data_IF_953937319498
#
_entry.id   IF_953937319498
#
_cell.length_a   1.000
_cell.length_b   1.000
_cell.length_c   1.000
_cell.angle_alpha   90.00
_cell.angle_beta   90.00
_cell.angle_gamma   90.00
#
_symmetry.space_group_name_H-M   'P 1'
#
loop_
_entity.id
_entity.type
_entity.pdbx_description
1 polymer ?
#
# COMPACT_ATOMS: atom_id res chain seq x y z
N UNK A 1 -22.15 9.53 5.93
CA UNK A 1 -21.24 9.17 4.96
C UNK A 1 -20.33 8.03 5.20
N UNK A 2 -20.78 6.91 4.87
CA UNK A 2 -20.13 5.55 4.95
C UNK A 2 -18.55 5.73 4.77
N UNK A 3 -17.38 5.58 6.15
CA UNK A 3 -16.27 5.57 5.50
C UNK A 3 -15.84 4.36 5.14
N UNK A 4 -14.98 3.75 3.88
CA UNK A 4 -14.24 2.95 3.46
C UNK A 4 -13.47 1.95 4.14
N UNK A 5 -13.00 2.83 5.19
CA UNK A 5 -11.88 2.57 6.01
C UNK A 5 -12.40 1.59 7.98
N UNK A 6 -13.76 1.81 7.54
CA UNK A 6 -14.66 1.36 9.05
C UNK A 6 -14.45 -0.54 8.65
N UNK A 7 -14.50 -1.00 9.62
CA UNK A 7 -14.38 -2.37 10.19
C UNK A 7 -15.18 -3.34 9.33
N UNK A 8 -16.34 -2.40 9.34
CA UNK A 8 -17.64 -3.20 8.45
C UNK A 8 -18.25 -2.12 7.71
N UNK A 9 -18.49 -2.55 6.81
CA UNK A 9 -19.09 -1.78 5.66
C UNK A 9 -20.42 -2.10 5.85
N UNK A 10 -21.71 -1.67 5.65
CA UNK A 10 -22.61 -1.92 5.81
C UNK A 10 -23.60 -1.36 4.63
N UNK A 11 -22.94 -1.07 3.52
CA UNK A 11 -23.57 -1.41 1.97
C UNK A 11 -23.63 -2.40 1.28
N UNK A 12 -24.87 -2.96 0.43
CA UNK A 12 -24.85 -4.12 -0.18
C UNK A 12 -23.27 -4.52 -1.19
N UNK A 13 -22.47 -5.65 -0.63
CA UNK A 13 -21.76 -6.39 -1.40
C UNK A 13 -22.15 -6.30 -3.01
N UNK A 14 -21.62 -5.60 -3.76
CA UNK A 14 -22.01 -6.06 -5.77
C UNK A 14 -20.17 -5.86 -5.82
N UNK A 15 -19.22 -7.16 -6.00
CA UNK A 15 -18.06 -7.43 -6.38
C UNK A 15 -18.58 -7.29 -7.90
N UNK A 16 -17.03 -6.71 -8.11
CA UNK A 16 -16.95 -6.33 -9.88
C UNK A 16 -15.46 -6.73 -10.01
N UNK A 17 -15.02 -7.42 -11.17
CA UNK A 17 -13.96 -7.58 -11.65
C UNK A 17 -13.54 -6.54 -13.07
N UNK A 18 -12.24 -6.52 -12.98
CA UNK A 18 -11.72 -5.56 -13.76
C UNK A 18 -10.13 -5.87 -14.09
N UNK A 19 -9.44 -5.59 -15.43
CA UNK A 19 -8.71 -5.54 -15.89
C UNK A 19 -7.95 -4.55 -16.45
N UNK A 20 -6.54 -4.77 -16.66
CA UNK A 20 -5.78 -3.80 -17.13
C UNK A 20 -4.08 -4.23 -17.51
N UNK A 21 -3.63 -3.23 -17.79
CA UNK A 21 -2.08 -3.61 -18.29
C UNK A 21 -1.28 -2.60 -17.91
N UNK A 22 -0.06 -2.66 -16.90
CA UNK A 22 0.36 -2.25 -16.54
C UNK A 22 2.24 -3.24 -16.83
N UNK A 23 2.88 -2.13 -17.02
CA UNK A 23 4.71 -2.46 -17.52
C UNK A 23 4.44 -3.73 -18.51
N UNK A 24 3.66 -3.70 -19.48
CA UNK A 24 3.57 -5.13 -20.04
C UNK A 24 3.11 -6.50 -19.85
N UNK A 25 2.46 -6.17 -19.10
CA UNK A 25 1.71 -7.86 -18.02
C UNK A 25 0.38 -7.10 -17.96
N UNK A 26 -0.50 -8.18 -17.89
CA UNK A 26 -1.71 -8.18 -17.77
C UNK A 26 -2.59 -8.52 -16.18
N UNK A 27 -2.86 -7.88 -15.92
CA UNK A 27 -3.38 -8.14 -14.51
C UNK A 27 -5.25 -7.78 -14.24
N UNK A 28 -5.83 -8.90 -13.55
CA UNK A 28 -6.98 -9.10 -13.08
C UNK A 28 -7.11 -8.97 -11.85
N UNK A 29 -8.22 -7.76 -11.31
CA UNK A 29 -8.45 -8.39 -10.19
C UNK A 29 -9.60 -8.40 -9.90
N UNK A 30 -10.46 -8.91 -8.79
CA UNK A 30 -11.70 -8.31 -7.91
C UNK A 30 -11.84 -7.46 -6.79
N UNK A 31 -12.97 -6.20 -6.98
CA UNK A 31 -13.38 -5.13 -6.07
C UNK A 31 -14.25 -5.16 -5.98
N UNK A 32 -14.64 -4.44 -4.90
CA UNK A 32 -16.44 -4.12 -4.81
C UNK A 32 -16.61 -2.96 -4.65
N UNK A 33 -17.81 -2.46 -4.79
CA UNK A 33 -19.03 -1.51 -5.01
C UNK A 33 -18.46 -0.12 -3.58
N UNK A 34 -17.86 -1.06 -2.46
CA UNK A 34 -17.76 -0.20 -0.76
C UNK A 34 -16.42 -0.44 -0.81
N UNK A 35 -15.10 -0.67 -1.75
CA UNK A 35 -14.12 -0.34 -1.43
C UNK A 35 -13.57 0.78 -2.12
N UNK A 36 -11.86 1.01 -1.76
CA UNK A 36 -11.35 2.44 -2.60
C UNK A 36 -11.11 2.05 -3.82
N UNK A 37 -11.35 2.60 -4.91
CA UNK A 37 -10.95 2.32 -6.43
C UNK A 37 -11.36 0.96 -7.13
N UNK A 38 -12.85 1.37 -7.19
CA UNK A 38 -13.72 0.05 -6.98
C UNK A 38 -13.75 -0.58 -8.62
N UNK A 39 -13.48 0.18 -9.62
CA UNK A 39 -13.64 -0.33 -11.27
C UNK A 39 -12.87 -0.37 -12.17
N UNK A 40 -11.36 0.60 -11.33
CA UNK A 40 -10.06 0.82 -11.96
C UNK A 40 -8.65 0.88 -10.79
N UNK A 41 -8.09 0.72 -11.24
CA UNK A 41 -6.25 0.85 -10.35
C UNK A 41 -6.41 2.22 -10.25
N UNK A 42 -6.38 2.51 -9.00
CA UNK A 42 -6.17 3.89 -8.22
C UNK A 42 -4.62 4.26 -9.13
N UNK A 43 -4.65 5.69 -9.75
CA UNK A 43 -3.56 6.73 -10.14
C UNK A 43 -2.84 7.10 -9.25
N UNK A 44 -2.79 7.33 -8.22
CA UNK A 44 -1.60 7.50 -6.79
C UNK A 44 -0.67 6.05 -6.69
N UNK A 45 -1.80 4.69 -6.66
CA UNK A 45 -0.93 3.52 -6.50
C UNK A 45 0.16 3.32 -7.72
N UNK A 46 -0.76 3.48 -8.74
CA UNK A 46 0.15 2.69 -9.91
C UNK A 46 1.56 3.81 -10.13
N UNK A 47 1.60 4.61 -9.79
CA UNK A 47 2.34 5.64 -9.73
C UNK A 47 3.66 5.23 -8.82
N UNK A 48 2.94 4.94 -7.49
CA UNK A 48 3.76 4.13 -6.59
C UNK A 48 4.74 3.15 -6.95
N UNK A 49 3.95 2.11 -7.03
CA UNK A 49 3.97 0.88 -7.76
C UNK A 49 5.08 1.25 -8.67
N UNK A 50 5.29 1.95 -9.57
CA UNK A 50 5.90 2.21 -10.88
C UNK A 50 7.64 2.70 -10.65
N UNK A 51 7.43 3.58 -9.15
CA UNK A 51 8.81 3.64 -8.51
C UNK A 51 9.19 3.14 -7.53
N UNK A 52 8.49 2.24 -7.04
CA UNK A 52 9.03 0.67 -5.75
C UNK A 52 9.75 -0.51 -7.42
N UNK A 53 9.04 -0.29 -8.19
CA UNK A 53 9.68 -1.20 -9.35
C UNK A 53 11.01 -0.94 -9.65
N UNK A 54 11.34 0.66 -9.90
CA UNK A 54 12.42 1.27 -10.27
C UNK A 54 13.27 1.32 -9.47
N UNK A 55 13.16 1.79 -8.67
CA UNK A 55 13.60 1.93 -7.22
C UNK A 55 15.03 0.75 -7.14
N UNK A 56 13.91 -0.88 -6.95
CA UNK A 56 14.16 -2.01 -6.25
C UNK A 56 15.11 -2.35 -7.43
N UNK A 57 14.71 -2.42 -8.71
CA UNK A 57 15.35 -2.60 -10.23
C UNK A 57 16.38 -2.17 -10.27
N UNK A 58 17.00 -1.02 -10.25
CA UNK A 58 18.11 -0.01 -9.85
C UNK A 58 19.07 -0.95 -8.24
N UNK A 59 18.57 -1.11 -8.20
CA UNK A 59 19.39 -2.18 -6.90
C UNK A 59 19.82 -3.25 -6.80
N UNK A 60 19.10 -4.12 -7.87
CA UNK A 60 19.50 -5.64 -8.03
C UNK A 60 18.41 -6.26 -7.27
N UNK A 61 17.82 -5.76 -6.26
CA UNK A 61 16.59 -6.28 -5.14
C UNK A 61 15.96 -7.13 -6.20
N UNK A 62 15.35 -8.63 -5.35
CA UNK A 62 15.09 -9.54 -5.55
C UNK A 62 14.04 -10.50 -4.91
N UNK A 63 14.30 -9.98 -3.57
CA UNK A 63 13.76 -10.66 -2.66
C UNK A 63 13.92 -9.53 -1.39
N UNK A 64 13.13 -10.39 -0.05
CA UNK A 64 13.14 -9.07 0.78
C UNK A 64 11.58 -9.58 1.58
N UNK A 65 11.50 -9.02 2.33
CA UNK A 65 9.93 -8.51 3.24
C UNK A 65 9.66 -7.35 3.31
N UNK A 66 8.15 -7.49 2.46
CA UNK A 66 7.85 -6.13 1.45
C UNK A 66 6.12 -6.29 2.06
N UNK A 67 5.98 -4.91 2.80
CA UNK A 67 4.12 -4.66 3.61
C UNK A 67 3.97 -3.85 2.97
N UNK A 68 2.40 -4.48 2.09
CA UNK A 68 1.56 -3.41 1.72
C UNK A 68 0.52 -2.92 2.66
N UNK A 69 1.01 -1.64 2.90
CA UNK A 69 0.34 -1.56 4.85
C UNK A 69 -1.13 -0.80 4.37
N UNK A 70 -2.42 -0.76 5.00
CA UNK A 70 -3.80 -0.35 4.57
C UNK A 70 -4.00 -1.05 3.38
N UNK A 71 -4.26 -2.01 2.87
CA UNK A 71 -3.73 -2.31 1.70
C UNK A 71 -4.98 -2.68 0.44
N UNK A 72 -6.07 -2.27 1.08
CA UNK A 72 -7.08 -2.27 0.62
C UNK A 72 -7.39 -3.51 0.15
N UNK A 73 -7.82 -3.49 -1.41
CA UNK A 73 -7.88 -5.00 -1.64
C UNK A 73 -6.81 -5.81 -2.49
N UNK A 74 -5.37 -5.01 -1.99
CA UNK A 74 -3.45 -5.59 -2.04
C UNK A 74 -3.83 -5.16 -3.85
N UNK A 75 -4.11 -4.41 -4.11
CA UNK A 75 -3.29 -3.85 -5.41
C UNK A 75 -1.67 -3.74 -5.40
N UNK A 76 -1.06 -2.92 -5.10
CA UNK A 76 0.23 -3.09 -4.74
C UNK A 76 0.74 -4.09 -4.65
N UNK A 77 0.96 -4.79 -3.49
CA UNK A 77 1.31 -6.03 -3.22
C UNK A 77 1.54 -7.37 -4.55
N UNK A 78 0.27 -7.16 -4.82
CA UNK A 78 -0.29 -8.01 -6.11
C UNK A 78 0.51 -8.47 -7.39
N UNK A 79 0.96 -6.43 -8.03
CA UNK A 79 1.52 -6.46 -8.68
C UNK A 79 2.77 -6.33 -8.23
N UNK A 80 3.31 -5.96 -7.47
CA UNK A 80 4.94 -6.12 -7.11
C UNK A 80 5.24 -7.72 -6.92
N UNK A 81 4.17 -8.78 -6.44
CA UNK A 81 4.80 -9.97 -6.56
C UNK A 81 4.77 -10.81 -7.74
N UNK A 82 4.50 -9.98 -8.89
CA UNK A 82 4.60 -10.46 -10.10
C UNK A 82 5.97 -9.88 -11.00
N UNK A 83 6.99 -8.56 -10.22
CA UNK A 83 7.87 -7.98 -10.66
C UNK A 83 8.64 -8.76 -9.92
N UNK A 84 8.47 -9.22 -8.99
CA UNK A 84 9.44 -9.88 -7.89
C UNK A 84 9.43 -10.91 -7.09
N UNK A 85 9.36 -12.12 -7.81
CA UNK A 85 8.32 -13.57 -7.72
C UNK A 85 9.47 -14.05 -5.91
N UNK A 86 10.51 -13.36 -6.22
CA UNK A 86 10.88 -14.18 -4.31
C UNK A 86 10.77 -13.42 -3.32
N UNK A 87 9.95 -11.83 -3.20
CA UNK A 87 9.71 -10.94 -2.75
C UNK A 87 8.05 -11.83 -1.77
N UNK A 88 8.63 -12.01 -0.19
CA UNK A 88 7.54 -12.56 0.42
C UNK A 88 7.23 -11.18 1.05
N UNK A 89 5.70 -10.69 0.47
CA UNK A 89 4.69 -10.03 0.58
C UNK A 89 3.52 -10.71 1.62
N UNK A 90 3.69 -9.29 2.29
CA UNK A 90 3.13 -9.55 3.42
C UNK A 90 1.64 -8.47 2.71
N UNK A 91 0.57 -8.15 3.42
CA UNK A 91 -0.95 -7.36 3.26
C UNK A 91 -0.77 -7.23 4.77
N UNK A 92 -1.67 -5.26 5.41
CA UNK A 92 -2.46 -5.74 6.69
C UNK A 92 -3.22 -4.36 6.02
N UNK A 93 -4.50 -4.55 6.42
CA UNK A 93 -6.00 -4.20 6.39
C UNK A 93 -6.78 -4.42 7.30
N UNK A 94 -7.55 -3.20 7.76
CA UNK A 94 -8.83 -3.37 9.03
C UNK A 94 -10.27 -3.65 8.20
N UNK A 95 -10.41 -3.27 7.12
CA UNK A 95 -11.52 -3.35 6.45
C UNK A 95 -11.54 -5.15 5.99
N UNK A 96 -12.54 -5.55 6.99
CA UNK A 96 -12.69 -6.82 6.32
C UNK A 96 -13.09 -6.92 5.00
N UNK A 97 -14.11 -6.15 4.09
CA UNK A 97 -14.16 -6.68 2.89
C UNK A 97 -13.28 -6.60 1.91
N UNK A 98 -12.50 -5.15 2.77
CA UNK A 98 -11.25 -4.97 1.31
C UNK A 98 -10.20 -6.51 1.74
N UNK A 99 -10.20 -6.75 2.83
CA UNK A 99 -9.21 -7.93 3.34
C UNK A 99 -9.65 -9.52 2.65
N UNK A 100 -10.86 -9.74 2.60
CA UNK A 100 -11.38 -10.82 1.63
C UNK A 100 -11.01 -10.73 0.17
N UNK A 101 -11.35 -9.51 -0.47
CA UNK A 101 -10.94 -9.23 -1.98
C UNK A 101 -8.99 -9.72 -1.69
N UNK A 102 -8.50 -8.78 -0.95
CA UNK A 102 -7.11 -8.86 -0.93
C UNK A 102 -6.80 -10.49 -1.03
N UNK A 103 -7.67 -11.31 0.04
CA UNK A 103 -6.97 -12.65 -0.01
C UNK A 103 -7.68 -13.67 -1.27
N UNK A 104 -8.32 -12.81 -2.18
CA UNK A 104 -8.73 -13.36 -3.40
C UNK A 104 -7.49 -13.39 -4.22
N UNK A 105 -7.45 -12.08 -4.52
CA UNK A 105 -6.73 -11.44 -5.49
C UNK A 105 -4.80 -11.90 -5.32
N UNK A 106 -5.05 -11.61 -3.64
CA UNK A 106 -3.14 -12.33 -3.16
C UNK A 106 -2.95 -14.09 -3.81
N UNK A 107 -4.44 -14.71 -3.51
CA UNK A 107 -4.54 -16.25 -3.92
C UNK A 107 -3.91 -16.21 -5.30
N UNK A 108 -4.41 -15.54 -6.07
CA UNK A 108 -4.39 -15.51 -7.67
C UNK A 108 -3.14 -15.11 -8.22
N UNK A 109 -2.41 -14.61 -7.22
CA UNK A 109 -0.53 -14.11 -7.11
C UNK A 109 0.28 -15.38 -6.74
N UNK A 110 -0.42 -16.62 -5.82
CA UNK A 110 0.58 -17.42 -5.42
C UNK A 110 0.80 -16.88 -3.79
N UNK A 111 0.36 -15.64 -3.42
CA UNK A 111 0.77 -15.39 -2.04
C UNK A 111 -0.19 -16.05 -1.01
N UNK A 112 0.61 -16.55 -0.21
CA UNK A 112 0.28 -16.89 1.30
C UNK A 112 -1.23 -16.66 2.09
N UNK A 113 -1.74 -17.24 2.24
CA UNK A 113 -3.31 -16.41 3.03
C UNK A 113 -2.70 -15.61 4.43
N UNK A 114 -1.70 -16.60 5.72
CA UNK A 114 -1.10 -16.40 6.22
C UNK A 114 -0.56 -14.60 6.66
N UNK A 115 0.07 -14.46 4.86
CA UNK A 115 0.44 -12.99 4.85
C UNK A 115 -0.52 -11.76 4.79
N UNK A 116 -2.07 -12.14 4.78
CA UNK A 116 -2.92 -11.10 4.67
C UNK A 116 -3.65 -10.77 6.11
N UNK A 117 -3.06 -10.01 6.80
CA UNK A 117 -3.19 -9.46 7.78
C UNK A 117 -4.42 -8.65 8.65
N UNK A 118 -5.46 -8.74 9.19
CA UNK A 118 -6.80 -8.14 10.00
C UNK A 118 -5.83 -7.36 10.58
N UNK A 119 -5.61 -6.08 10.66
CA UNK A 119 -5.03 -5.28 11.54
C UNK A 119 -4.91 -3.49 11.64
N UNK A 120 -5.46 -2.98 12.85
CA UNK A 120 -5.68 -1.63 13.43
C UNK A 120 -4.38 -1.08 12.99
N UNK A 121 -3.72 -0.23 11.67
CA UNK A 121 -2.07 0.00 11.76
C UNK A 121 -1.64 -1.24 12.09
N UNK A 122 -0.33 -1.57 13.03
CA UNK A 122 0.60 -2.70 13.18
C UNK A 122 0.01 -3.72 14.44
N UNK A 123 -1.05 -3.13 15.29
CA UNK A 123 -1.52 -3.94 15.94
C UNK A 123 -1.90 -5.75 16.11
N UNK A 124 -1.84 -6.17 14.84
CA UNK A 124 -1.88 -7.42 14.71
C UNK A 124 -0.69 -8.35 14.05
N UNK A 125 0.46 -7.00 13.98
CA UNK A 125 1.39 -7.38 12.62
C UNK A 125 2.38 -8.42 13.38
N UNK A 126 2.65 -8.45 14.65
CA UNK A 126 3.51 -9.17 15.76
C UNK A 126 4.81 -8.33 15.76
N UNK A 127 5.72 -9.39 15.77
CA UNK A 127 7.07 -8.80 15.54
C UNK A 127 8.13 -8.66 14.10
N UNK A 128 7.14 -9.47 13.39
CA UNK A 128 7.48 -8.80 11.95
C UNK A 128 8.24 -7.14 11.52
N UNK A 129 9.12 -7.10 11.34
CA UNK A 129 9.94 -6.12 10.65
C UNK A 129 10.23 -5.79 9.23
N UNK A 130 9.92 -5.16 7.91
CA UNK A 130 10.34 -5.03 6.81
C UNK A 130 11.31 -4.45 6.14
N UNK A 131 11.75 -4.73 5.16
CA UNK A 131 12.60 -4.28 4.42
C UNK A 131 12.17 -3.04 3.44
N UNK A 132 10.55 -3.09 2.96
CA UNK A 132 10.16 -2.70 2.04
C UNK A 132 8.47 -2.66 2.68
N UNK A 133 7.75 -1.10 2.82
CA UNK A 133 6.66 -1.24 3.16
C UNK A 133 6.17 -0.02 2.08
N UNK A 134 4.66 -0.06 1.42
CA UNK A 134 4.11 0.90 0.74
C UNK A 134 3.10 1.17 1.49
N UNK A 135 2.71 2.65 1.51
CA UNK A 135 1.87 3.13 2.18
C UNK A 135 0.80 4.35 1.59
N UNK A 136 -0.43 3.98 0.94
CA UNK A 136 -1.32 4.64 0.27
C UNK A 136 -2.05 5.11 1.32
N UNK A 137 -2.25 6.00 2.24
CA UNK A 137 -3.22 6.32 3.26
C UNK A 137 -4.18 6.53 3.34
N UNK A 138 -5.31 6.17 3.75
CA UNK A 138 -6.79 6.55 3.90
C UNK A 138 -7.06 7.87 4.15
N UNK A 139 -6.54 8.82 3.54
CA UNK A 139 -6.53 10.36 3.65
C UNK A 139 -8.07 11.27 4.54
N UNK A 140 -9.33 10.12 4.25
CA UNK A 140 -10.53 10.49 4.05
C UNK A 140 -10.81 10.26 5.80
N UNK A 141 -10.01 9.38 6.51
CA UNK A 141 -9.59 8.84 7.73
C UNK A 141 -9.69 9.91 9.13
N UNK A 142 -9.06 11.66 8.19
CA UNK A 142 -8.79 12.64 8.56
C UNK A 142 -7.02 12.55 9.40
N UNK A 143 -6.64 13.68 9.34
CA UNK A 143 -5.00 14.07 9.20
C UNK A 143 -4.01 13.15 10.59
N UNK A 144 -4.76 13.03 11.83
CA UNK A 144 -4.14 12.64 12.74
C UNK A 144 -3.85 10.94 12.25
N UNK A 145 -5.00 10.02 11.74
CA UNK A 145 -5.22 8.58 11.50
C UNK A 145 -3.81 8.41 10.64
N UNK A 146 -3.77 9.40 9.79
CA UNK A 146 -2.32 9.70 8.43
C UNK A 146 -1.21 9.45 9.34
N UNK A 147 -1.35 10.69 10.13
CA UNK A 147 0.27 10.64 10.62
C UNK A 147 0.68 9.33 11.75
N UNK A 148 -0.41 8.74 12.25
CA UNK A 148 -0.32 7.53 13.22
C UNK A 148 0.12 6.38 12.28
N UNK A 149 -0.39 6.31 11.04
CA UNK A 149 -0.20 5.45 10.14
C UNK A 149 1.27 5.56 9.93
N UNK A 150 1.35 6.31 9.22
CA UNK A 150 3.07 6.80 8.52
C UNK A 150 4.31 6.50 9.84
N UNK A 151 3.93 6.83 10.99
CA UNK A 151 4.79 6.44 12.35
C UNK A 151 4.62 4.66 12.44
N UNK A 152 3.54 4.35 12.49
CA UNK A 152 3.57 3.04 12.75
C UNK A 152 4.47 2.27 12.06
N UNK A 153 4.17 2.55 10.59
CA UNK A 153 4.54 2.00 9.07
C UNK A 153 6.38 2.50 9.21
N UNK A 154 6.73 3.46 9.69
CA UNK A 154 8.43 3.61 9.93
C UNK A 154 8.21 2.46 10.96
N UNK A 155 8.26 2.37 12.34
CA UNK A 155 8.20 1.76 13.47
C UNK A 155 9.14 -0.11 13.01
N UNK A 156 7.83 -0.14 11.32
CA UNK A 156 8.26 -1.90 11.46
C UNK A 156 9.28 -1.68 10.36
N UNK A 157 10.36 -0.65 9.76
CA UNK A 157 11.38 -0.69 9.04
C UNK A 157 11.93 -1.76 9.87
N UNK A 158 12.89 -2.01 9.08
CA UNK A 158 13.88 -3.29 9.68
C UNK A 158 15.21 -2.30 10.48
N UNK A 159 15.79 -1.88 9.36
CA UNK A 159 16.88 -0.84 9.72
C UNK A 159 17.18 0.11 8.89
N UNK A 160 18.18 0.93 8.70
CA UNK A 160 18.34 2.41 8.47
C UNK A 160 18.70 1.95 6.67
N UNK A 161 18.59 0.86 5.88
CA UNK A 161 18.42 0.36 4.53
C UNK A 161 16.76 0.13 4.09
N UNK A 162 16.28 0.20 4.91
CA UNK A 162 15.08 -0.66 4.91
C UNK A 162 14.10 0.88 4.24
N UNK A 163 13.11 0.66 3.73
CA UNK A 163 12.29 2.09 2.98
C UNK A 163 11.21 2.05 3.10
N UNK A 164 10.10 3.28 3.61
CA UNK A 164 8.94 3.45 3.41
C UNK A 164 8.76 4.10 2.29
N UNK A 165 7.62 3.90 1.30
CA UNK A 165 7.01 4.33 -0.19
C UNK A 165 5.71 4.96 0.56
N UNK A 166 5.56 6.12 0.33
CA UNK A 166 4.11 6.70 0.70
C UNK A 166 3.95 7.71 -0.80
N UNK A 167 2.37 7.61 -0.84
CA UNK A 167 1.78 8.24 -2.35
C UNK A 167 1.03 9.41 -1.56
N UNK A 168 0.88 10.38 -2.05
CA UNK A 168 0.02 11.36 -1.58
C UNK A 168 -0.40 12.11 -2.56
N UNK A 169 -2.10 12.78 -2.50
CA UNK A 169 -2.35 13.83 -3.48
C UNK A 169 -2.36 14.78 -3.46
N UNK A 170 -1.96 16.27 -4.07
CA UNK A 170 -1.68 17.62 -4.05
C UNK A 170 -2.74 18.09 -2.80
N UNK A 171 -4.16 17.65 -3.44
CA UNK A 171 -5.23 18.30 -3.39
C UNK A 171 -6.01 17.22 -1.84
N UNK A 172 -4.91 16.61 -1.00
CA UNK A 172 -5.05 16.03 -0.25
C UNK A 172 -3.62 16.26 1.00
N UNK A 173 -3.08 17.34 0.89
CA UNK A 173 -2.10 17.81 1.89
C UNK A 173 -0.97 17.10 1.42
N UNK A 174 -0.58 17.46 0.50
CA UNK A 174 0.57 16.16 0.19
C UNK A 174 2.10 17.26 0.95
N UNK A 175 2.02 18.39 0.85
CA UNK A 175 3.00 19.29 0.94
C UNK A 175 3.11 19.35 2.38
N UNK A 176 1.99 19.44 3.26
CA UNK A 176 1.80 19.21 4.80
C UNK A 176 2.35 17.66 5.42
N UNK A 177 2.36 16.24 4.75
CA UNK A 177 2.29 15.41 4.99
C UNK A 177 4.07 15.13 4.53
N UNK A 178 4.57 15.81 3.80
CA UNK A 178 6.00 16.11 3.06
C UNK A 178 7.11 16.75 4.22
N UNK A 179 5.95 18.02 4.87
CA UNK A 179 7.10 18.13 5.74
C UNK A 179 6.50 17.10 7.06
N UNK A 180 5.98 16.69 7.37
CA UNK A 180 5.99 15.61 8.42
C UNK A 180 6.62 14.81 8.51
N UNK A 181 6.80 14.14 7.46
CA UNK A 181 7.87 12.87 6.89
C UNK A 181 9.43 13.29 7.00
N UNK A 182 9.33 14.69 6.41
CA UNK A 182 10.99 15.37 6.53
C UNK A 182 11.10 15.74 7.89
N UNK A 183 10.27 15.91 8.92
CA UNK A 183 10.64 16.30 10.27
C UNK A 183 10.77 14.36 11.30
N UNK A 184 10.14 13.52 10.62
CA UNK A 184 9.99 12.05 11.38
C UNK A 184 11.41 11.66 10.70
N UNK A 185 11.92 11.32 9.49
CA UNK A 185 12.44 10.47 8.94
C UNK A 185 13.55 11.44 8.27
N UNK A 186 14.77 10.52 7.73
CA UNK A 186 15.37 10.93 6.26
C UNK A 186 14.11 10.96 4.79
N UNK A 187 13.66 11.64 4.05
CA UNK A 187 12.88 11.32 3.55
C UNK A 187 12.97 12.26 2.25
N UNK A 188 12.66 11.67 0.91
CA UNK A 188 13.34 12.48 -0.17
C UNK A 188 11.56 12.11 -1.27
N UNK A 189 11.42 13.41 -1.97
CA UNK A 189 10.36 12.91 -3.21
C UNK A 189 10.87 12.47 -4.08
N UNK A 190 10.46 11.09 -4.60
CA UNK A 190 10.92 10.36 -5.70
C UNK A 190 10.69 10.88 -7.31
N UNK A 191 8.96 11.15 -7.25
CA UNK A 191 8.21 11.96 -8.23
C UNK A 191 6.98 12.65 -7.85
N UNK A 192 6.80 13.43 -8.82
CA UNK A 192 5.32 14.20 -8.75
C UNK A 192 5.02 13.99 -10.28
N UNK A 193 3.83 12.93 -10.40
CA UNK A 193 3.14 13.10 -11.71
C UNK A 193 1.60 13.45 -11.38
N UNK A 194 0.97 14.65 -12.18
CA UNK A 194 -0.55 14.68 -12.61
C UNK A 194 -1.36 14.90 -11.13
N UNK A 195 -0.49 15.25 -10.28
CA UNK A 195 -1.50 15.48 -8.90
C UNK A 195 -0.73 14.73 -7.99
N UNK A 196 0.03 14.03 -7.94
CA UNK A 196 0.26 12.85 -6.99
C UNK A 196 1.90 12.42 -6.40
N UNK A 197 2.16 13.04 -5.45
CA UNK A 197 3.66 12.72 -4.71
C UNK A 197 3.91 11.05 -4.72
N UNK A 198 5.00 10.91 -4.96
CA UNK A 198 5.61 9.74 -4.15
C UNK A 198 6.53 10.03 -3.80
N UNK A 199 6.77 9.66 -2.17
CA UNK A 199 7.83 9.66 -0.86
C UNK A 199 8.71 8.57 -0.64
N UNK A 200 9.97 8.82 -0.69
CA UNK A 200 10.73 7.20 -0.08
C UNK A 200 11.13 8.09 1.35
N UNK A 201 10.90 7.14 2.32
CA UNK A 201 11.44 7.50 3.78
C UNK A 201 12.70 6.07 4.22
N UNK A 202 13.36 6.48 4.95
CA UNK A 202 13.92 5.78 5.97
C UNK A 202 14.36 6.15 7.29
N UNK A 203 14.46 5.09 8.09
CA UNK A 203 15.40 5.89 9.55
C UNK A 203 15.62 6.54 9.54
N UNK A 204 15.69 7.81 10.80
CA UNK A 204 16.78 9.07 10.71
C UNK A 204 18.32 7.86 11.82
#
# INVERSE_FOLDING_TARGET
>A
MEHYFSKDSLTLSKRITFGFDFRGEHFDFVSDNAVFSKNQADRGSLLMISEIIDFLSARGVKDGLFLDFAAGYGLIGVILKRFFPEMDIYFSEINRRALELCQINASAANIPKDHIIESDGISNIGNLDFDYISLNPPIRTGKETVKRLILEAGSKLKNEDSYLFTVIGKKQGAESYAKFLAAEFQSDRLTYDKGFEVRLSSKK
#
